data_IF_177517846221
#
_entry.id   IF_177517846221
#
_cell.length_a   1.000
_cell.length_b   1.000
_cell.length_c   1.000
_cell.angle_alpha   90.00
_cell.angle_beta   90.00
_cell.angle_gamma   90.00
#
_symmetry.space_group_name_H-M   'P 1'
#
loop_
_entity.id
_entity.type
_entity.pdbx_description
1 polymer ?
#
# COMPACT_ATOMS: atom_id res chain seq x y z
N UNK A 1 27.00 53.81 -12.70
CA UNK A 1 27.17 52.59 -12.22
C UNK A 1 25.50 51.48 -12.33
N UNK A 2 26.07 50.77 -12.80
CA UNK A 2 24.97 49.32 -12.65
C UNK A 2 24.48 49.21 -11.73
N UNK A 3 23.09 48.98 -11.45
CA UNK A 3 22.25 48.14 -10.37
C UNK A 3 22.31 46.97 -10.42
N UNK A 4 23.37 46.34 -8.98
CA UNK A 4 22.74 44.44 -9.12
C UNK A 4 21.39 43.91 -8.62
N UNK A 5 20.90 43.65 -9.73
CA UNK A 5 19.88 42.86 -9.91
C UNK A 5 20.29 41.37 -8.92
N UNK A 6 19.83 41.42 -7.91
CA UNK A 6 20.23 40.18 -6.94
C UNK A 6 18.68 39.53 -7.10
N UNK A 7 19.16 38.04 -7.74
CA UNK A 7 18.35 37.14 -8.11
C UNK A 7 18.10 36.32 -7.08
N UNK A 8 16.93 36.23 -6.01
CA UNK A 8 16.80 35.68 -4.97
C UNK A 8 16.49 34.18 -5.48
N UNK A 9 17.43 33.37 -6.07
CA UNK A 9 16.85 31.87 -5.39
C UNK A 9 16.17 31.87 -4.31
N UNK A 10 14.91 31.83 -4.37
CA UNK A 10 13.89 30.58 -4.03
C UNK A 10 14.39 29.38 -4.19
N UNK A 11 15.14 28.72 -2.79
CA UNK A 11 15.25 27.14 -2.31
C UNK A 11 13.84 26.93 -1.75
N UNK A 12 13.20 26.56 -2.34
CA UNK A 12 11.91 26.17 -1.65
C UNK A 12 12.17 24.63 -1.14
N UNK A 13 12.44 24.94 0.07
CA UNK A 13 12.45 24.31 1.55
C UNK A 13 11.36 22.71 0.88
N UNK A 14 11.35 21.61 0.17
CA UNK A 14 11.05 20.83 -0.08
C UNK A 14 11.92 19.62 1.29
N UNK A 15 10.97 19.61 2.31
CA UNK A 15 11.02 18.64 3.25
C UNK A 15 11.26 17.32 2.48
N UNK A 16 12.37 16.77 2.29
CA UNK A 16 13.14 15.67 1.89
C UNK A 16 12.64 14.53 2.44
N UNK A 17 11.19 14.28 3.28
CA UNK A 17 10.72 13.38 3.98
C UNK A 17 11.11 12.09 3.09
N UNK A 18 11.76 10.95 3.64
CA UNK A 18 12.68 9.66 2.70
C UNK A 18 11.00 8.78 2.67
N UNK A 19 11.57 8.27 1.46
CA UNK A 19 9.80 7.33 0.88
C UNK A 19 9.68 6.44 2.36
N UNK A 20 8.09 6.50 2.68
CA UNK A 20 7.50 6.05 4.06
C UNK A 20 7.97 4.63 3.34
N UNK A 21 8.29 3.40 3.95
CA UNK A 21 8.10 2.12 3.85
C UNK A 21 7.56 1.29 4.80
N UNK A 22 6.37 0.57 4.22
CA UNK A 22 5.24 -0.13 4.52
C UNK A 22 5.02 -1.57 4.62
N UNK A 23 5.36 -2.22 5.86
CA UNK A 23 5.57 -3.72 5.68
C UNK A 23 4.12 -4.36 4.95
N UNK A 24 4.08 -5.53 4.55
CA UNK A 24 2.99 -5.89 4.17
C UNK A 24 2.83 -7.75 4.97
N UNK A 25 1.45 -7.85 5.06
CA UNK A 25 1.35 -9.11 5.84
C UNK A 25 0.31 -9.79 4.82
N UNK A 26 0.68 -10.87 4.36
CA UNK A 26 -0.60 -11.38 3.19
C UNK A 26 -1.34 -12.60 4.46
N UNK A 27 -2.68 -13.28 4.62
CA UNK A 27 -3.22 -13.85 5.21
C UNK A 27 -3.81 -15.20 4.52
N UNK A 28 -3.62 -16.34 4.64
CA UNK A 28 -4.28 -17.41 4.13
C UNK A 28 -4.39 -18.34 5.73
N UNK A 29 -5.66 -18.47 6.11
CA UNK A 29 -6.29 -19.38 6.45
C UNK A 29 -5.56 -18.78 8.44
N UNK A 30 -5.50 -17.77 8.61
CA UNK A 30 -4.82 -17.27 9.93
C UNK A 30 -3.16 -17.32 9.66
N UNK A 31 -2.45 -17.51 8.79
CA UNK A 31 -1.10 -17.27 8.81
C UNK A 31 -0.19 -16.63 7.86
N UNK A 32 0.90 -16.02 8.09
CA UNK A 32 1.35 -15.14 7.40
C UNK A 32 1.86 -15.92 6.00
N UNK A 33 1.74 -15.58 4.72
CA UNK A 33 1.96 -15.73 3.86
C UNK A 33 2.37 -15.24 2.96
N UNK A 34 2.81 -15.64 1.84
CA UNK A 34 3.20 -14.73 0.45
C UNK A 34 2.72 -15.90 -0.98
N UNK A 35 2.42 -14.89 -1.79
CA UNK A 35 2.49 -15.59 -3.42
C UNK A 35 3.17 -15.26 -4.34
N UNK A 36 3.07 -15.64 -5.47
CA UNK A 36 4.03 -15.23 -6.30
C UNK A 36 3.14 -15.08 -7.55
N UNK A 37 3.12 -13.90 -8.11
CA UNK A 37 2.04 -13.36 -9.17
C UNK A 37 0.66 -13.55 -8.91
N UNK A 38 0.52 -13.42 -7.64
CA UNK A 38 -1.05 -14.11 -7.12
C UNK A 38 -1.46 -15.20 -7.25
N UNK A 39 -0.42 -15.93 -7.67
CA UNK A 39 -1.06 -17.89 -7.43
C UNK A 39 -0.88 -18.27 -6.53
N UNK A 40 -2.29 -18.71 -6.21
CA UNK A 40 -2.56 -19.84 -4.99
C UNK A 40 -1.70 -21.02 -5.13
N UNK A 41 -1.22 -21.26 -6.17
CA UNK A 41 -0.28 -22.90 -6.10
C UNK A 41 1.31 -22.28 -5.60
N UNK A 42 1.49 -21.37 -5.83
CA UNK A 42 2.59 -20.68 -5.34
C UNK A 42 2.97 -20.67 -3.72
N UNK A 43 1.94 -20.71 -2.88
CA UNK A 43 2.18 -20.11 -1.36
C UNK A 43 2.84 -20.87 -0.91
N UNK A 44 4.09 -19.62 -0.05
CA UNK A 44 4.90 -20.33 1.12
C UNK A 44 4.35 -19.20 2.14
N UNK A 45 3.87 -20.32 3.25
CA UNK A 45 3.92 -20.13 4.63
C UNK A 45 4.93 -19.87 5.43
N UNK A 46 5.27 -18.99 6.36
CA UNK A 46 6.02 -18.92 6.92
C UNK A 46 6.24 -19.43 8.37
N UNK A 47 4.62 -19.95 8.70
CA UNK A 47 4.47 -20.31 10.20
C UNK A 47 4.37 -19.46 10.87
N UNK A 48 4.37 -18.27 11.24
CA UNK A 48 4.22 -16.99 11.89
C UNK A 48 3.12 -16.41 11.98
N UNK A 49 2.62 -16.30 13.30
CA UNK A 49 1.43 -15.48 13.61
C UNK A 49 1.43 -14.12 12.92
N UNK A 50 0.14 -13.72 12.07
CA UNK A 50 0.43 -12.41 11.73
C UNK A 50 0.21 -11.18 13.09
N UNK A 51 -0.48 -11.05 14.01
CA UNK A 51 -0.14 -10.67 14.88
C UNK A 51 1.13 -10.35 15.64
N UNK A 52 2.02 -11.44 15.52
CA UNK A 52 3.28 -11.39 16.55
C UNK A 52 4.43 -11.40 15.18
N UNK A 53 4.21 -10.83 14.16
CA UNK A 53 4.95 -10.37 12.86
C UNK A 53 4.67 -8.70 12.79
N UNK A 54 3.38 -8.38 13.26
CA UNK A 54 3.10 -6.95 13.59
C UNK A 54 3.57 -6.52 14.44
N UNK A 55 3.63 -7.12 15.73
CA UNK A 55 4.49 -6.41 17.15
C UNK A 55 5.90 -6.50 16.62
N UNK A 56 6.70 -7.27 16.13
CA UNK A 56 8.09 -7.50 15.63
C UNK A 56 8.12 -6.25 14.75
N UNK A 57 7.50 -5.65 13.55
CA UNK A 57 8.14 -4.49 12.60
C UNK A 57 7.35 -3.23 13.62
N UNK A 58 6.59 -3.64 14.50
CA UNK A 58 6.05 -2.31 15.53
C UNK A 58 7.84 -1.78 16.43
N UNK A 59 8.15 -2.85 16.58
CA UNK A 59 9.03 -2.95 17.87
C UNK A 59 10.84 -2.33 16.66
N UNK A 60 10.43 -2.33 15.53
CA UNK A 60 11.53 -2.16 14.57
C UNK A 60 11.21 -0.58 14.32
N UNK A 61 10.02 -0.21 14.52
CA UNK A 61 10.25 1.64 14.12
C UNK A 61 9.20 1.56 13.10
N UNK A 62 8.24 0.47 12.44
CA UNK A 62 7.59 0.61 11.79
C UNK A 62 6.18 1.68 12.31
N UNK A 63 5.23 2.34 11.53
CA UNK A 63 4.41 3.32 12.48
C UNK A 63 3.02 2.39 11.39
N UNK A 64 3.18 2.02 9.79
CA UNK A 64 1.87 1.55 8.96
C UNK A 64 2.07 -0.01 8.92
N UNK A 65 1.35 -0.75 8.89
CA UNK A 65 0.99 -2.01 8.19
C UNK A 65 -0.15 -2.13 6.87
N UNK A 66 0.65 -2.93 5.75
CA UNK A 66 -0.76 -3.51 4.96
C UNK A 66 -0.81 -4.61 5.36
N UNK A 67 -1.92 -5.28 5.46
CA UNK A 67 -2.56 -6.45 5.73
C UNK A 67 -3.92 -7.06 4.61
N UNK A 68 -3.48 -7.96 4.20
CA UNK A 68 -4.37 -8.40 2.76
C UNK A 68 -4.56 -9.57 3.22
N UNK A 69 -6.79 -9.81 3.43
CA UNK A 69 -7.43 -11.25 3.22
C UNK A 69 -7.00 -11.83 2.30
N UNK A 70 -6.28 -12.92 2.18
CA UNK A 70 -6.00 -13.40 0.96
C UNK A 70 -7.45 -14.45 0.41
N UNK A 71 -7.86 -15.31 1.39
CA UNK A 71 -8.97 -16.07 1.41
C UNK A 71 -10.33 -15.24 1.63
N UNK A 72 -10.45 -14.12 1.96
CA UNK A 72 -11.62 -13.40 1.58
C UNK A 72 -11.19 -12.02 0.38
N UNK A 73 -9.98 -11.82 -0.32
CA UNK A 73 -10.01 -11.96 -1.70
C UNK A 73 -10.66 -12.57 -2.68
N UNK A 74 -10.06 -14.06 -2.39
CA UNK A 74 -10.71 -14.99 -3.12
C UNK A 74 -12.09 -15.10 -2.88
N UNK A 75 -12.50 -15.48 -1.57
CA UNK A 75 -13.97 -15.82 -1.13
C UNK A 75 -15.12 -14.80 -1.23
N UNK A 76 -14.33 -13.32 -1.61
CA UNK A 76 -15.62 -12.00 -2.18
C UNK A 76 -16.43 -11.80 -0.71
N UNK A 77 -15.61 -11.83 0.39
CA UNK A 77 -16.00 -11.54 1.83
C UNK A 77 -14.98 -11.58 3.14
N UNK A 78 -14.93 -11.22 4.29
CA UNK A 78 -13.82 -11.15 5.02
C UNK A 78 -13.87 -12.32 5.47
N UNK A 79 -12.61 -12.81 5.77
CA UNK A 79 -12.22 -14.48 6.80
C UNK A 79 -11.87 -14.32 7.88
N UNK A 80 -10.67 -13.65 7.04
CA UNK A 80 -9.54 -13.43 8.70
C UNK A 80 -9.71 -12.61 9.50
N UNK A 81 -10.87 -11.80 9.81
CA UNK A 81 -10.74 -10.99 10.96
C UNK A 81 -10.40 -11.03 12.45
N UNK A 82 -10.08 -12.18 12.95
CA UNK A 82 -9.98 -12.90 13.80
C UNK A 82 -8.52 -12.55 13.90
N UNK A 83 -7.80 -12.87 12.45
CA UNK A 83 -6.02 -12.03 12.76
C UNK A 83 -6.43 -10.45 12.93
N UNK A 84 -6.71 -9.65 11.92
CA UNK A 84 -7.16 -8.54 11.61
C UNK A 84 -7.19 -7.73 13.20
N UNK A 85 -8.22 -8.11 14.49
CA UNK A 85 -8.03 -7.82 15.82
C UNK A 85 -6.71 -8.85 16.72
N UNK A 86 -6.54 -9.49 16.44
CA UNK A 86 -5.52 -9.55 17.02
C UNK A 86 -4.09 -8.79 17.12
N UNK A 87 -3.90 -8.04 15.40
CA UNK A 87 -3.00 -7.12 14.90
C UNK A 87 -3.23 -6.03 16.09
N UNK A 88 -4.20 -5.67 15.60
CA UNK A 88 -4.99 -4.44 16.49
C UNK A 88 -4.70 -4.35 18.04
N UNK A 89 -4.99 -5.25 18.43
CA UNK A 89 -5.20 -4.94 20.01
C UNK A 89 -3.84 -5.51 20.47
N UNK A 90 -2.95 -5.82 19.57
CA UNK A 90 -1.09 -6.01 20.20
C UNK A 90 -0.78 -5.05 19.92
N UNK A 91 -0.75 -4.18 18.60
CA UNK A 91 -0.06 -2.92 18.36
C UNK A 91 -0.47 -1.75 18.13
N UNK A 92 -0.09 -0.64 18.20
CA UNK A 92 0.18 0.94 17.62
C UNK A 92 -0.44 0.80 16.26
N UNK A 93 0.06 -0.07 15.45
CA UNK A 93 0.27 0.39 13.84
C UNK A 93 -1.29 1.19 13.14
N UNK A 94 -0.87 2.11 12.17
CA UNK A 94 -1.94 2.33 11.63
C UNK A 94 -1.88 1.41 10.23
N UNK A 95 -3.06 0.86 10.73
CA UNK A 95 -3.29 -0.52 9.53
C UNK A 95 -4.44 -0.68 8.52
N UNK A 96 -3.95 -0.49 7.34
CA UNK A 96 -4.68 -0.72 6.08
C UNK A 96 -5.12 -2.26 6.38
N UNK A 97 -6.23 -2.72 6.09
CA UNK A 97 -6.89 -3.72 5.71
C UNK A 97 -7.44 -4.10 3.94
N UNK A 98 -7.26 -5.18 3.04
CA UNK A 98 -7.91 -5.17 2.22
C UNK A 98 -8.01 -6.95 1.89
N UNK A 99 -8.67 -6.92 0.75
CA UNK A 99 -9.16 -8.51 0.71
C UNK A 99 -11.07 -8.14 1.21
N UNK A 100 -11.81 -9.39 0.23
CA UNK A 100 -12.77 -9.30 0.81
C UNK A 100 -14.00 -8.26 0.80
N UNK A 101 -13.66 -7.44 0.88
CA UNK A 101 -14.69 -6.15 1.41
C UNK A 101 -15.85 -5.57 -0.06
N UNK A 102 -16.60 -6.37 0.20
CA UNK A 102 -17.38 -6.28 -0.95
C UNK A 102 -18.89 -5.47 -0.92
N UNK A 103 -19.40 -5.71 0.92
CA UNK A 103 -20.76 -5.36 2.05
C UNK A 103 -20.56 -4.62 2.88
N UNK A 104 -21.70 -4.23 3.62
CA UNK A 104 -21.78 -3.02 4.23
C UNK A 104 -20.94 -3.64 5.90
N UNK A 105 -21.79 -4.70 5.52
CA UNK A 105 -21.19 -5.77 6.99
C UNK A 105 -19.96 -6.29 6.84
N UNK A 106 -19.45 -6.14 6.07
CA UNK A 106 -17.33 -6.83 6.01
C UNK A 106 -16.93 -5.25 6.21
N UNK A 107 -17.47 -4.07 5.77
CA UNK A 107 -16.61 -2.79 5.76
C UNK A 107 -16.96 -2.49 7.29
N UNK A 108 -18.11 -2.64 8.19
CA UNK A 108 -18.19 -2.42 9.49
C UNK A 108 -17.42 -3.38 10.01
N UNK A 109 -17.49 -4.57 9.91
CA UNK A 109 -16.51 -5.89 10.63
C UNK A 109 -15.13 -5.39 10.80
N UNK A 110 -14.53 -4.57 9.76
CA UNK A 110 -12.94 -4.45 9.60
C UNK A 110 -12.66 -3.21 10.44
N UNK A 111 -13.70 -2.35 10.39
CA UNK A 111 -13.41 -0.98 11.20
C UNK A 111 -14.11 -1.26 12.69
N UNK A 112 -14.32 -2.29 12.82
CA UNK A 112 -14.75 -2.42 14.19
C UNK A 112 -13.43 -3.02 14.87
N UNK A 113 -12.98 -4.19 14.00
CA UNK A 113 -11.80 -4.95 14.93
C UNK A 113 -10.56 -3.84 14.43
N UNK A 114 -10.51 -2.58 14.29
CA UNK A 114 -9.34 -1.82 14.37
C UNK A 114 -8.84 -1.28 13.19
N UNK A 115 -9.32 -1.56 12.26
CA UNK A 115 -8.63 -0.92 10.93
C UNK A 115 -8.59 0.73 10.94
N UNK A 116 -7.47 1.10 10.50
CA UNK A 116 -7.39 2.35 10.55
C UNK A 116 -7.96 2.82 9.13
N UNK A 117 -7.84 2.36 7.73
CA UNK A 117 -8.09 2.26 6.53
C UNK A 117 -8.45 0.98 6.20
N UNK A 118 -9.41 0.94 4.59
CA UNK A 118 -9.52 -0.43 4.20
C UNK A 118 -8.96 0.28 2.61
N UNK A 119 -8.21 -1.20 1.90
CA UNK A 119 -7.73 -0.79 0.69
C UNK A 119 -9.00 -1.41 -0.60
N UNK A 120 -9.47 -0.90 -1.28
CA UNK A 120 -10.65 -1.20 -2.65
C UNK A 120 -10.21 -1.26 -3.28
N UNK A 121 -9.91 -2.67 -4.10
CA UNK A 121 -10.00 -2.88 -5.67
C UNK A 121 -10.83 -3.29 -6.04
N UNK A 122 -11.54 -4.31 -6.38
CA UNK A 122 -12.36 -4.66 -7.45
C UNK A 122 -13.78 -4.29 -7.09
N UNK A 123 -14.18 -3.60 -5.62
CA UNK A 123 -15.37 -3.52 -5.68
C UNK A 123 -15.64 -2.15 -6.31
N UNK A 124 -14.05 -1.29 -6.03
CA UNK A 124 -14.36 0.83 -6.81
C UNK A 124 -14.41 0.28 -8.71
N UNK A 125 -14.08 -1.05 -9.22
CA UNK A 125 -14.30 -1.06 -10.41
C UNK A 125 -15.98 -1.50 -10.79
N UNK A 126 -16.45 -2.61 -9.65
CA UNK A 126 -17.46 -3.07 -10.12
C UNK A 126 -18.84 -2.43 -9.31
N UNK A 127 -18.80 -1.50 -8.37
CA UNK A 127 -19.93 -1.20 -7.40
C UNK A 127 -19.16 0.22 -7.16
N UNK A 128 -18.92 1.55 -8.24
CA UNK A 128 -18.55 2.56 -7.65
C UNK A 128 -19.62 3.20 -6.73
N UNK A 129 -21.16 3.25 -7.12
CA UNK A 129 -22.18 4.06 -6.37
C UNK A 129 -21.82 3.51 -4.74
N UNK A 130 -21.81 2.22 -4.75
CA UNK A 130 -21.42 1.59 -2.75
C UNK A 130 -20.59 2.08 -2.56
N UNK A 131 -19.01 2.21 -3.34
CA UNK A 131 -17.81 2.92 -2.76
C UNK A 131 -18.38 4.51 -2.35
N UNK A 132 -18.57 5.11 -2.95
CA UNK A 132 -19.02 6.44 -3.13
C UNK A 132 -20.00 6.91 -1.79
N UNK A 133 -21.11 5.89 -1.66
CA UNK A 133 -21.70 5.86 -0.60
C UNK A 133 -20.74 5.45 0.91
N UNK A 134 -19.77 4.90 0.96
CA UNK A 134 -19.28 4.57 1.71
C UNK A 134 -18.41 5.64 2.06
N UNK A 135 -17.59 6.40 1.19
CA UNK A 135 -16.52 7.60 1.04
C UNK A 135 -17.50 8.49 1.91
N UNK A 136 -19.08 8.64 1.38
CA UNK A 136 -19.63 9.66 2.09
C UNK A 136 -20.16 9.56 3.49
N UNK A 137 -20.25 7.99 4.31
CA UNK A 137 -20.04 7.90 5.20
C UNK A 137 -19.40 7.87 6.39
N UNK A 138 -17.69 7.30 5.95
CA UNK A 138 -16.64 7.20 6.62
C UNK A 138 -15.09 8.00 6.35
N UNK A 139 -15.75 8.95 5.23
CA UNK A 139 -14.57 10.19 4.95
C UNK A 139 -13.63 9.13 4.13
N UNK A 140 -13.62 10.44 3.07
CA UNK A 140 -12.43 9.75 1.98
C UNK A 140 -11.26 9.13 2.19
N UNK A 141 -10.37 9.32 3.81
CA UNK A 141 -9.10 9.27 4.00
C UNK A 141 -9.07 8.01 4.86
N UNK A 142 -10.10 7.08 5.16
CA UNK A 142 -10.79 5.76 5.19
C UNK A 142 -9.96 4.75 4.22
N UNK A 143 -10.24 5.44 2.61
CA UNK A 143 -10.68 4.15 2.01
C UNK A 143 -8.77 4.92 1.35
N UNK A 144 -8.07 3.77 0.62
CA UNK A 144 -7.29 3.69 -0.15
C UNK A 144 -7.82 3.06 -1.45
N UNK A 145 -7.66 3.99 -2.54
CA UNK A 145 -7.72 2.79 -3.52
C UNK A 145 -6.84 2.28 -4.46
N UNK A 146 -7.11 0.77 -4.28
CA UNK A 146 -5.65 -0.35 -4.64
C UNK A 146 -5.97 -0.27 -6.43
N UNK A 147 -5.42 -0.25 -7.09
CA UNK A 147 -5.36 -0.29 -8.59
C UNK A 147 -4.09 -1.70 -8.91
N UNK A 148 -4.35 -2.62 -9.01
CA UNK A 148 -3.60 -3.78 -9.45
C UNK A 148 -3.60 -3.85 -10.98
N UNK A 149 -2.03 -3.13 -11.78
CA UNK A 149 -2.12 -2.95 -12.96
C UNK A 149 -1.50 -4.10 -14.32
N UNK A 150 -1.56 -4.10 -14.86
CA UNK A 150 -0.63 -5.57 -15.80
C UNK A 150 -0.89 -4.93 -17.02
N UNK A 151 -0.03 -4.50 -17.69
CA UNK A 151 -0.09 -3.45 -19.03
C UNK A 151 -0.93 -2.07 -19.18
N UNK A 152 -0.95 -1.53 -18.20
CA UNK A 152 -1.59 -0.27 -18.46
C UNK A 152 -3.12 -0.80 -17.68
N UNK A 153 -3.48 -1.94 -17.52
CA UNK A 153 -5.05 -1.72 -17.24
C UNK A 153 -5.18 -2.56 -15.85
N UNK A 154 -6.17 -1.87 -14.75
CA UNK A 154 -6.71 -2.18 -14.01
C UNK A 154 -6.99 -4.07 -13.57
N UNK A 155 -6.45 -4.54 -12.92
CA UNK A 155 -7.12 -6.08 -13.10
C UNK A 155 -8.30 -6.33 -11.78
N UNK A 156 -9.09 -7.12 -11.63
CA UNK A 156 -10.09 -7.46 -10.61
C UNK A 156 -10.21 -8.72 -10.25
N UNK A 157 -11.03 -9.39 -9.49
CA UNK A 157 -11.46 -10.85 -9.10
C UNK A 157 -9.64 -11.25 -9.03
N UNK A 158 -9.43 -11.41 -7.48
CA UNK A 158 -7.90 -11.59 -7.29
C UNK A 158 -6.79 -11.50 -8.42
N UNK A 159 -7.00 -10.07 -9.23
CA UNK A 159 -6.13 -10.38 -10.47
C UNK A 159 -6.36 -11.24 -12.06
N UNK A 160 -7.20 -12.17 -11.82
CA UNK A 160 -7.81 -13.26 -12.80
C UNK A 160 -8.60 -12.20 -14.27
N UNK A 161 -9.35 -11.20 -13.96
CA UNK A 161 -10.33 -10.46 -14.52
C UNK A 161 -9.53 -9.63 -15.20
N UNK A 162 -10.25 -8.91 -16.60
CA UNK A 162 -9.95 -7.72 -16.79
C UNK A 162 -10.54 -6.41 -16.43
N UNK A 163 -10.21 -5.32 -16.24
CA UNK A 163 -11.42 -4.31 -16.34
C UNK A 163 -12.16 -3.61 -17.54
N UNK A 164 -10.83 -3.67 -18.09
CA UNK A 164 -11.21 -2.58 -19.38
C UNK A 164 -10.52 -1.16 -19.13
N UNK A 165 -10.12 -1.04 -17.58
CA UNK A 165 -9.99 0.55 -17.12
C UNK A 165 -8.39 0.64 -16.89
N UNK A 166 -7.87 1.61 -17.46
CA UNK A 166 -6.51 2.33 -17.29
C UNK A 166 -6.53 2.95 -15.70
N UNK A 167 -5.27 3.01 -14.93
CA UNK A 167 -5.66 3.83 -13.31
C UNK A 167 -5.88 5.01 -13.48
N UNK A 168 -5.76 5.61 -14.28
CA UNK A 168 -6.34 7.38 -14.87
C UNK A 168 -7.63 6.86 -14.87
N UNK A 169 -8.08 6.28 -15.59
CA UNK A 169 -9.85 5.98 -15.87
C UNK A 169 -10.24 5.44 -14.19
N UNK A 170 -9.93 4.71 -13.29
CA UNK A 170 -10.46 4.18 -12.26
C UNK A 170 -10.21 5.32 -11.11
N UNK A 171 -8.65 6.12 -11.23
CA UNK A 171 -9.01 7.58 -10.29
C UNK A 171 -9.82 8.46 -10.52
N UNK A 172 -9.65 9.12 -11.91
CA UNK A 172 -10.43 10.22 -12.19
C UNK A 172 -12.02 9.86 -12.11
N UNK A 173 -12.87 8.80 -11.25
CA UNK A 173 -14.11 8.43 -11.13
C UNK A 173 -14.31 8.41 -9.71
N UNK A 174 -12.80 8.84 -8.75
CA UNK A 174 -12.83 8.85 -7.45
C UNK A 174 -12.40 10.38 -6.78
N UNK A 175 -11.56 11.23 -7.52
CA UNK A 175 -11.04 11.83 -7.35
C UNK A 175 -11.70 13.07 -6.67
N UNK A 176 -12.56 13.55 -7.19
CA UNK A 176 -13.03 14.75 -7.15
C UNK A 176 -14.15 13.97 -5.52
N UNK A 177 -13.99 13.41 -5.46
CA UNK A 177 -15.19 12.69 -4.05
C UNK A 177 -13.88 12.53 -2.87
N UNK A 178 -12.76 12.99 -2.98
CA UNK A 178 -11.87 13.42 -2.11
C UNK A 178 -10.42 12.37 -1.58
N UNK A 179 -10.78 11.00 -2.70
CA UNK A 179 -10.04 9.86 -2.56
C UNK A 179 -8.23 10.44 -3.06
N UNK A 180 -7.82 10.01 -1.78
CA UNK A 180 -6.06 10.98 -2.10
C UNK A 180 -5.02 9.60 -2.06
N UNK A 181 -5.51 8.78 -1.24
CA UNK A 181 -4.41 7.35 -1.36
C UNK A 181 -5.04 6.39 -2.31
N UNK A 182 -3.49 6.25 -2.93
CA UNK A 182 -3.65 5.34 -3.81
C UNK A 182 -2.61 3.77 -3.76
N UNK A 183 -2.99 2.90 -3.58
CA UNK A 183 -1.95 1.99 -3.69
C UNK A 183 -1.87 0.83 -5.03
N UNK A 184 -0.59 1.34 -6.10
CA UNK A 184 -0.99 0.54 -7.37
C UNK A 184 0.79 -0.51 -7.24
N UNK A 185 -0.02 -1.54 -7.90
CA UNK A 185 0.80 -2.72 -7.99
C UNK A 185 0.96 -3.03 -9.02
N UNK A 186 2.57 -2.75 -9.67
CA UNK A 186 2.61 -3.97 -10.74
C UNK A 186 2.69 -5.24 -10.59
N UNK A 187 1.40 -5.78 -11.01
CA UNK A 187 1.60 -7.33 -10.46
C UNK A 187 2.17 -8.20 -12.05
N UNK A 188 3.03 -7.54 -13.13
CA UNK A 188 3.90 -8.23 -13.74
C UNK A 188 5.16 -7.91 -12.87
N UNK A 189 5.55 -7.44 -12.08
CA UNK A 189 6.56 -7.31 -11.37
C UNK A 189 5.94 -8.12 -9.89
N UNK A 190 5.45 -7.65 -9.27
CA UNK A 190 5.33 -8.20 -7.84
C UNK A 190 5.73 -9.91 -7.45
N UNK A 191 6.09 -10.24 -6.74
CA UNK A 191 6.56 -11.22 -5.81
C UNK A 191 8.05 -11.79 -6.97
N UNK A 192 8.40 -11.18 -7.91
CA UNK A 192 9.27 -11.39 -8.74
C UNK A 192 11.16 -10.86 -8.04
N UNK A 193 10.96 -9.91 -6.86
CA UNK A 193 12.64 -9.16 -7.10
C UNK A 193 12.89 -8.81 -8.14
N UNK A 194 12.11 -8.47 -9.06
CA UNK A 194 13.13 -7.76 -10.36
C UNK A 194 13.37 -6.10 -10.93
N UNK A 195 12.69 -5.17 -9.28
CA UNK A 195 12.74 -3.76 -9.09
C UNK A 195 11.45 -3.10 -9.54
N UNK A 196 10.61 -2.39 -8.75
CA UNK A 196 9.56 -1.43 -9.07
C UNK A 196 9.40 -0.68 -10.81
N UNK A 197 8.07 -0.47 -11.04
CA UNK A 197 7.73 0.27 -12.26
C UNK A 197 7.66 1.61 -11.75
N UNK A 198 9.12 2.18 -11.56
CA UNK A 198 8.90 3.94 -11.45
C UNK A 198 8.47 4.69 -12.10
N UNK A 199 8.84 4.23 -13.65
CA UNK A 199 7.46 4.96 -14.92
C UNK A 199 6.22 5.18 -14.87
N UNK A 200 5.60 4.03 -14.58
CA UNK A 200 4.05 3.93 -13.63
C UNK A 200 3.67 5.16 -12.93
N UNK A 201 4.67 4.97 -12.07
CA UNK A 201 4.47 5.70 -10.37
C UNK A 201 4.84 7.24 -10.60
N UNK A 202 5.93 7.59 -11.57
CA UNK A 202 5.98 8.70 -11.40
C UNK A 202 4.61 9.75 -12.85
N UNK A 203 4.19 8.92 -13.72
CA UNK A 203 3.22 8.56 -14.54
C UNK A 203 2.04 9.29 -13.70
N UNK A 204 1.46 8.58 -12.74
CA UNK A 204 0.17 8.62 -11.72
C UNK A 204 0.75 10.31 -11.09
N UNK A 205 1.64 10.15 -10.68
CA UNK A 205 1.91 11.86 -9.64
C UNK A 205 1.95 12.72 -10.14
N UNK A 206 2.56 12.74 -11.54
CA UNK A 206 2.34 13.81 -12.34
C UNK A 206 1.14 14.32 -13.25
N UNK A 207 0.05 13.25 -13.13
CA UNK A 207 -1.10 13.17 -13.44
C UNK A 207 -1.91 13.87 -12.13
N UNK A 208 -2.12 13.58 -11.22
CA UNK A 208 -2.45 13.78 -9.87
C UNK A 208 -1.51 14.06 -8.75
N UNK A 209 -1.02 15.31 -8.90
CA UNK A 209 0.11 15.98 -8.07
C UNK A 209 0.00 15.17 -6.65
N UNK A 210 -1.38 15.86 -6.09
CA UNK A 210 -1.28 15.36 -4.61
C UNK A 210 -1.48 13.80 -4.27
N UNK A 211 -1.59 12.98 -5.03
CA UNK A 211 -1.79 11.67 -5.16
C UNK A 211 -1.04 10.87 -3.65
N UNK A 212 -1.34 10.65 -2.39
CA UNK A 212 -0.44 10.20 -1.71
C UNK A 212 -0.17 8.63 -1.78
N UNK A 213 0.56 8.28 -3.02
CA UNK A 213 0.75 7.01 -4.23
C UNK A 213 1.71 6.41 -3.06
N UNK A 214 1.13 4.79 -2.84
CA UNK A 214 1.80 4.04 -1.90
C UNK A 214 2.29 2.82 -3.62
N UNK A 215 3.47 2.67 -3.85
CA UNK A 215 3.91 1.86 -4.87
C UNK A 215 4.10 0.23 -3.87
N UNK A 216 3.73 -0.82 -4.49
CA UNK A 216 3.94 -1.50 -4.74
C UNK A 216 3.76 -2.82 -6.26
N UNK A 217 4.89 -3.90 -5.83
CA UNK A 217 4.97 -4.59 -6.55
C UNK A 217 7.03 -4.59 -6.96
N UNK A 218 7.42 -5.52 -7.24
CA UNK A 218 8.72 -6.06 -7.82
C UNK A 218 10.25 -5.54 -6.84
N UNK A 219 9.53 -4.87 -5.52
CA UNK A 219 10.88 -4.59 -4.44
C UNK A 219 11.94 -5.75 -3.95
N UNK A 220 12.80 -5.81 -4.50
CA UNK A 220 14.13 -7.14 -4.19
C UNK A 220 15.59 -6.51 -3.15
N UNK A 221 15.51 -5.28 -3.12
CA UNK A 221 16.85 -4.71 -2.50
C UNK A 221 16.31 -3.08 -2.00
N UNK A 222 17.56 -2.51 -1.07
CA UNK A 222 17.28 -1.38 -0.65
C UNK A 222 17.60 -0.48 -1.94
N UNK A 223 18.03 -0.70 -2.99
CA UNK A 223 18.80 0.20 -4.28
C UNK A 223 16.94 0.19 -5.01
N UNK A 224 15.99 -0.58 -4.87
CA UNK A 224 14.73 -0.42 -5.15
C UNK A 224 14.10 0.62 -4.95
N UNK A 225 14.56 1.06 -3.30
CA UNK A 225 13.58 1.61 -2.33
C UNK A 225 14.05 3.00 -2.77
N UNK A 226 15.56 3.46 -2.53
CA UNK A 226 15.93 4.66 -2.55
C UNK A 226 15.95 4.95 -4.88
N UNK A 227 15.57 4.20 -5.57
CA UNK A 227 15.13 4.51 -6.79
C UNK A 227 13.62 4.92 -6.80
N UNK A 228 12.85 4.48 -5.90
CA UNK A 228 11.52 5.21 -5.66
C UNK A 228 11.92 6.44 -4.83
N UNK A 229 12.49 6.43 -4.24
CA UNK A 229 12.38 7.85 -3.13
C UNK A 229 13.26 9.06 -3.76
N UNK A 230 14.18 8.39 -5.11
CA UNK A 230 14.85 9.75 -6.21
C UNK A 230 13.85 9.89 -7.12
N UNK A 231 12.94 9.09 -6.87
CA UNK A 231 11.56 9.59 -7.81
C UNK A 231 10.59 10.10 -7.65
N UNK A 232 11.03 10.70 -6.07
CA UNK A 232 9.72 11.29 -5.55
C UNK A 232 8.63 10.60 -5.12
N UNK A 233 8.24 9.22 -4.82
CA UNK A 233 7.42 8.68 -4.66
C UNK A 233 7.25 8.18 -3.15
N UNK A 234 5.83 8.86 -2.66
CA UNK A 234 5.31 9.01 -1.20
C UNK A 234 5.86 7.60 -0.27
N UNK A 235 5.24 6.70 -0.89
CA UNK A 235 5.10 5.41 0.48
C UNK A 235 5.50 4.37 -0.54
N UNK A 236 6.20 2.92 -0.11
CA UNK A 236 6.47 2.10 -0.90
C UNK A 236 5.84 0.60 -0.03
N UNK A 237 5.38 -0.39 -0.20
CA UNK A 237 4.71 -1.25 0.30
C UNK A 237 6.10 -2.48 -0.11
N UNK A 238 5.96 -3.27 1.00
CA UNK A 238 7.44 -4.58 1.00
C UNK A 238 6.42 -5.51 1.48
N UNK A 239 6.89 -6.37 1.08
CA UNK A 239 6.48 -7.88 1.54
C UNK A 239 7.03 -9.32 1.39
N UNK A 240 7.26 -9.50 -0.01
CA UNK A 240 8.50 -10.82 -0.35
C UNK A 240 9.91 -11.04 0.16
N UNK A 241 10.47 -9.49 -0.23
CA UNK A 241 11.97 -9.30 0.42
C UNK A 241 12.05 -9.17 1.42
N UNK A 242 10.89 -9.09 2.63
CA UNK A 242 11.57 -9.43 3.94
C UNK A 242 11.44 -10.36 4.22
N UNK A 243 10.05 -11.30 3.83
CA UNK A 243 10.59 -12.61 3.81
C UNK A 243 11.28 -13.29 4.00
N UNK A 244 11.75 -13.41 2.13
CA UNK A 244 13.07 -14.48 2.23
C UNK A 244 13.97 -13.56 2.33
N UNK A 245 14.44 -12.28 3.56
CA UNK A 245 15.60 -12.14 3.99
C UNK A 245 16.31 -11.18 2.94
N UNK A 246 16.08 -10.91 1.65
CA UNK A 246 16.69 -10.03 0.66
C UNK A 246 16.87 -8.23 1.13
N UNK A 247 16.45 -8.13 1.91
CA UNK A 247 15.97 -6.86 2.73
C UNK A 247 16.09 -7.14 4.60
N UNK A 248 16.85 -6.87 5.12
CA UNK A 248 17.43 -6.76 6.25
C UNK A 248 15.92 -5.98 7.49
N UNK A 249 15.28 -6.54 7.83
CA UNK A 249 14.20 -5.96 8.48
C UNK A 249 15.08 -4.50 9.52
N UNK A 250 16.26 -4.81 10.29
CA UNK A 250 17.47 -4.48 10.55
C UNK A 250 17.86 -3.07 9.66
N UNK A 251 17.94 -3.23 8.20
CA UNK A 251 17.99 -1.99 7.42
C UNK A 251 17.48 -1.31 7.19
N UNK A 252 15.93 -1.50 7.27
CA UNK A 252 14.26 -0.53 7.28
C UNK A 252 14.61 0.22 8.18
N UNK A 253 15.01 -0.54 9.93
CA UNK A 253 14.74 -0.16 10.87
C UNK A 253 15.74 1.08 10.58
N UNK A 254 17.01 0.90 10.49
CA UNK A 254 18.03 2.48 10.29
C UNK A 254 17.45 3.42 9.74
N UNK A 255 16.66 3.18 8.19
CA UNK A 255 16.18 4.28 7.35
C UNK A 255 15.24 4.98 8.29
N UNK A 256 14.18 4.52 9.09
CA UNK A 256 13.07 4.77 9.55
C UNK A 256 13.45 5.93 10.71
N UNK A 257 14.69 5.06 11.47
CA UNK A 257 14.98 6.01 12.40
C UNK A 257 16.39 7.29 12.05
N UNK A 258 16.61 7.23 10.97
CA UNK A 258 17.44 8.32 10.71
C UNK A 258 16.33 9.49 9.94
N UNK A 259 15.23 9.17 9.38
CA UNK A 259 13.96 10.48 9.39
C UNK A 259 13.72 11.16 10.70
N UNK A 260 13.52 10.11 11.56
CA UNK A 260 12.88 10.77 12.90
C UNK A 260 14.03 11.67 13.33
N UNK A 261 15.09 11.32 13.48
CA UNK A 261 16.02 12.75 13.72
C UNK A 261 16.56 14.07 12.93
N UNK A 262 15.94 13.87 11.94
CA UNK A 262 15.93 14.88 10.90
C UNK A 262 15.01 15.72 11.26
N UNK A 263 13.73 15.23 11.56
CA UNK A 263 12.61 16.25 12.03
C UNK A 263 13.19 17.10 13.24
N UNK A 264 14.03 16.72 14.21
CA UNK A 264 14.45 17.37 15.62
C UNK A 264 15.28 18.51 15.47
N UNK A 265 15.90 18.75 14.20
CA UNK A 265 16.58 20.29 14.27
C UNK A 265 16.00 20.98 13.02
#
# INVERSE_FOLDING_TARGET
>A
MPKYCRTFLKYSNISLNMIETIPAIDIIGGHCVRLSQGDYDTKTDYGESPADMAVRFEKLGFRKLHVVDLDGARAGKVINIKALKEITSRTRLIVDFGGGIKRDENLDSVFKAGANAVSIGSIAVNDPEKVLSWIAKYGAERFILSADVRNGIVRTGAWTEDSGMTINDLLSKYWNYGIRHVLCTDISRDGMLCGSNVDLYKSIMKQYPDCKLIASGGIGSLQDIEKLDEAGIPAVVIGKAIYEGRIKLEDLAKRINKDNTSDIN
#
